data_IF_247952089673
#
_entry.id   IF_247952089673
#
_cell.length_a   1.000
_cell.length_b   1.000
_cell.length_c   1.000
_cell.angle_alpha   90.00
_cell.angle_beta   90.00
_cell.angle_gamma   90.00
#
_symmetry.space_group_name_H-M   'P 1'
#
loop_
_entity.id
_entity.type
_entity.pdbx_description
1 polymer ?
#
# COMPACT_ATOMS: atom_id res chain seq x y z
N UNK A 1 9.86 -9.19 24.28
CA UNK A 1 10.11 -9.22 23.32
C UNK A 1 10.49 -8.19 22.99
N UNK A 2 11.98 -7.20 22.29
CA UNK A 2 11.80 -6.18 22.40
C UNK A 2 11.06 -5.53 21.42
N UNK A 3 10.45 -3.86 21.38
CA UNK A 3 9.02 -3.62 20.66
C UNK A 3 10.70 -2.62 19.70
N UNK A 4 10.63 -3.38 18.47
CA UNK A 4 11.19 -2.79 17.28
C UNK A 4 9.82 -2.26 16.53
N UNK A 5 10.58 -0.38 16.45
CA UNK A 5 9.07 0.39 15.73
C UNK A 5 10.24 0.59 14.03
N UNK A 6 8.65 -0.09 13.02
CA UNK A 6 9.19 -0.10 11.99
C UNK A 6 9.82 1.07 11.56
N UNK A 7 10.74 1.00 10.43
CA UNK A 7 10.87 2.37 9.69
C UNK A 7 9.89 2.55 8.51
N UNK A 8 10.08 3.77 8.01
CA UNK A 8 8.83 4.02 6.82
C UNK A 8 8.87 2.80 5.66
N UNK A 9 10.13 2.48 5.01
CA UNK A 9 10.32 1.64 4.03
C UNK A 9 9.96 0.29 4.59
N UNK A 10 9.90 -0.27 5.85
CA UNK A 10 9.31 -1.08 6.52
C UNK A 10 7.53 -1.66 6.32
N UNK A 11 7.75 -0.45 7.02
CA UNK A 11 5.67 -0.02 7.10
C UNK A 11 5.20 -0.19 5.27
N UNK A 12 5.55 0.55 4.56
CA UNK A 12 5.02 1.06 3.33
C UNK A 12 5.29 -0.16 2.24
N UNK A 13 6.47 -1.01 2.38
CA UNK A 13 6.38 -1.81 2.14
C UNK A 13 5.45 -3.60 2.91
N UNK A 14 5.60 -3.52 3.50
CA UNK A 14 4.41 -4.29 4.35
C UNK A 14 3.32 -4.31 4.06
N UNK A 15 2.86 -2.97 3.74
CA UNK A 15 1.06 -2.71 3.41
C UNK A 15 0.92 -3.05 1.80
N UNK A 16 2.57 -3.38 1.06
CA UNK A 16 2.25 -3.39 -0.58
C UNK A 16 1.80 -5.06 -0.20
N UNK A 17 3.03 -5.97 0.46
CA UNK A 17 2.81 -7.11 0.44
C UNK A 17 0.98 -7.46 0.83
N UNK A 18 1.12 -6.76 1.92
CA UNK A 18 -0.64 -6.74 2.33
C UNK A 18 -1.80 -6.54 1.49
N UNK A 19 -1.21 -5.54 0.51
CA UNK A 19 -2.22 -5.20 -0.90
C UNK A 19 -2.47 -6.71 -2.17
N UNK A 20 -0.95 -7.33 -1.82
CA UNK A 20 -0.73 -8.25 -2.95
C UNK A 20 -1.69 -9.65 -2.68
N UNK A 21 -2.16 -9.70 -1.25
CA UNK A 21 -3.13 -10.86 -0.79
C UNK A 21 -4.12 -10.79 -1.64
N UNK A 22 -4.73 -9.88 -2.24
CA UNK A 22 -5.68 -9.32 -2.96
C UNK A 22 -6.04 -9.71 -4.05
N UNK A 23 -4.85 -10.01 -4.68
CA UNK A 23 -4.30 -10.62 -5.95
C UNK A 23 -5.46 -11.69 -6.67
N UNK A 24 -6.33 -11.04 -7.83
CA UNK A 24 -6.80 -12.58 -8.38
C UNK A 24 -5.63 -13.06 -9.60
N UNK A 25 -4.63 -12.77 -9.33
CA UNK A 25 -3.26 -13.68 -10.66
C UNK A 25 -2.97 -14.76 -10.16
N UNK A 26 -2.85 -16.12 -10.93
CA UNK A 26 -2.30 -17.37 -10.58
C UNK A 26 -0.82 -17.34 -11.13
N UNK A 27 -0.29 -16.39 -11.67
CA UNK A 27 1.49 -16.10 -11.92
C UNK A 27 1.81 -15.37 -11.10
N UNK A 28 1.06 -14.52 -10.36
CA UNK A 28 1.99 -13.83 -9.24
C UNK A 28 0.99 -13.17 -8.88
N UNK A 29 1.02 -12.59 -7.02
CA UNK A 29 0.36 -11.88 -6.39
C UNK A 29 1.44 -10.86 -6.30
N UNK A 30 0.98 -9.23 -6.87
CA UNK A 30 1.71 -8.41 -6.46
C UNK A 30 0.71 -7.25 -6.36
N UNK A 31 0.80 -6.32 -5.29
CA UNK A 31 1.01 -4.79 -4.86
C UNK A 31 1.47 -3.98 -4.67
N UNK A 32 0.98 -3.00 -4.74
CA UNK A 32 1.50 -1.61 -5.07
C UNK A 32 0.98 -0.64 -4.12
N UNK A 33 1.56 0.15 -3.26
CA UNK A 33 1.45 1.78 -2.80
C UNK A 33 2.22 2.45 -2.88
N UNK A 34 0.85 3.64 -3.23
CA UNK A 34 1.51 5.07 -3.48
C UNK A 34 1.82 5.70 -2.53
N UNK A 35 2.14 6.58 -2.11
CA UNK A 35 2.88 7.07 -0.84
C UNK A 35 3.34 9.14 -0.71
N UNK A 36 2.92 9.60 -0.36
CA UNK A 36 3.80 11.19 -0.07
C UNK A 36 3.06 11.70 1.37
N UNK A 37 4.35 12.29 1.52
CA UNK A 37 4.65 12.81 3.26
C UNK A 37 4.29 11.61 4.51
N UNK A 38 4.69 10.55 3.71
CA UNK A 38 4.07 9.29 4.47
C UNK A 38 2.90 8.89 4.72
N UNK A 39 2.12 9.03 3.68
CA UNK A 39 0.63 8.95 3.72
C UNK A 39 0.57 8.19 2.51
N UNK A 40 -0.22 7.06 2.56
CA UNK A 40 -1.10 6.22 1.82
C UNK A 40 -2.32 7.56 1.00
N UNK A 41 -1.62 7.51 -0.41
CA UNK A 41 -2.24 8.04 -1.12
C UNK A 41 -3.17 7.09 -2.09
N UNK A 42 -2.95 6.01 -2.36
CA UNK A 42 -3.68 5.08 -3.28
C UNK A 42 -2.53 3.47 -2.83
N UNK A 43 -3.75 2.34 -3.18
CA UNK A 43 -2.97 1.27 -3.35
C UNK A 43 -3.80 0.40 -4.33
N UNK A 44 -2.96 -0.76 -4.60
CA UNK A 44 -3.08 -1.40 -6.18
C UNK A 44 -2.54 -2.71 -5.86
N UNK A 45 -4.06 -3.69 -6.59
CA UNK A 45 -3.13 -5.37 -6.39
C UNK A 45 -3.58 -5.91 -7.81
N UNK A 46 -2.99 -6.67 -8.52
CA UNK A 46 -3.04 -7.31 -9.83
C UNK A 46 -4.01 -7.77 -9.71
N UNK A 47 -5.36 -7.54 -10.71
CA UNK A 47 -6.41 -8.22 -10.87
C UNK A 47 -6.67 -8.21 -12.22
N UNK A 48 -8.32 -9.08 -12.54
CA UNK A 48 -9.10 -8.44 -13.08
C UNK A 48 -9.51 -7.00 -13.02
N UNK A 49 -10.37 -6.14 -14.54
CA UNK A 49 -11.15 -4.99 -14.39
C UNK A 49 -12.56 -5.31 -13.65
N UNK A 50 -12.56 -4.29 -12.65
CA UNK A 50 -13.97 -4.75 -11.98
C UNK A 50 -14.62 -5.49 -12.99
N UNK A 51 -15.98 -5.69 -12.46
CA UNK A 51 -17.01 -6.40 -13.18
C UNK A 51 -17.14 -7.31 -14.23
N UNK A 52 -15.82 -7.88 -13.85
CA UNK A 52 -15.15 -9.04 -14.93
C UNK A 52 -14.67 -10.32 -14.05
N UNK A 53 -14.96 -11.41 -14.98
CA UNK A 53 -14.51 -12.64 -14.38
C UNK A 53 -12.83 -12.49 -13.58
N UNK A 54 -12.37 -12.94 -12.94
CA UNK A 54 -11.17 -13.28 -12.17
C UNK A 54 -10.53 -14.27 -12.29
N UNK A 55 -8.94 -14.05 -12.86
CA UNK A 55 -8.32 -15.71 -13.18
C UNK A 55 -8.69 -16.45 -11.76
N UNK A 56 -9.00 -16.66 -10.74
CA UNK A 56 -9.15 -17.23 -10.12
C UNK A 56 -10.24 -18.22 -10.36
N UNK A 57 -11.10 -17.28 -10.99
CA UNK A 57 -12.82 -18.37 -11.18
C UNK A 57 -12.28 -19.08 -12.79
N UNK A 58 -12.00 -18.37 -13.55
CA UNK A 58 -11.78 -18.56 -15.51
C UNK A 58 -10.25 -19.40 -15.78
N UNK A 59 -9.04 -19.21 -15.13
CA UNK A 59 -8.51 -19.16 -15.21
C UNK A 59 -7.27 -18.09 -15.73
N UNK A 60 -5.88 -18.33 -16.13
CA UNK A 60 -5.50 -16.90 -16.75
C UNK A 60 -5.38 -17.06 -18.45
N UNK A 61 -5.78 -15.47 -19.16
CA UNK A 61 -5.52 -15.02 -20.10
C UNK A 61 -4.51 -15.24 -20.85
N UNK A 62 -3.65 -16.15 -21.76
CA UNK A 62 -2.31 -15.99 -21.91
C UNK A 62 -2.24 -14.92 -23.08
N UNK A 63 -1.36 -14.28 -23.13
CA UNK A 63 -1.08 -13.56 -24.81
C UNK A 63 -0.09 -14.84 -25.56
N UNK A 64 -0.09 -13.90 -26.91
CA UNK A 64 0.09 -15.15 -28.03
C UNK A 64 1.60 -15.99 -28.00
N UNK A 65 2.50 -15.45 -26.66
CA UNK A 65 3.87 -15.36 -26.64
C UNK A 65 3.59 -16.36 -25.14
N UNK A 66 2.54 -16.43 -24.44
CA UNK A 66 2.40 -17.37 -23.02
C UNK A 66 2.90 -16.69 -21.69
N UNK A 67 3.63 -14.92 -22.24
CA UNK A 67 4.23 -14.62 -21.08
C UNK A 67 3.65 -13.82 -20.13
N UNK A 68 2.59 -13.14 -20.67
CA UNK A 68 1.91 -12.05 -19.72
C UNK A 68 0.26 -12.59 -19.67
N UNK A 69 -0.32 -12.02 -18.84
CA UNK A 69 -2.10 -12.50 -18.29
C UNK A 69 -2.50 -11.36 -18.79
N UNK A 70 -2.98 -11.00 -20.40
CA UNK A 70 -3.84 -10.43 -20.87
C UNK A 70 -5.49 -9.80 -19.87
N UNK A 71 -5.93 -10.56 -18.89
CA UNK A 71 -7.12 -10.24 -18.16
C UNK A 71 -6.59 -9.19 -16.90
N UNK A 72 -5.34 -9.77 -16.63
CA UNK A 72 -4.98 -9.10 -15.62
C UNK A 72 -4.23 -7.04 -15.56
N UNK A 73 -4.54 -6.71 -15.41
CA UNK A 73 -4.51 -4.82 -14.75
C UNK A 73 -3.53 -5.10 -13.68
N UNK A 74 -2.23 -4.70 -13.73
CA UNK A 74 -0.97 -4.49 -12.79
C UNK A 74 -1.55 -3.65 -11.52
N UNK A 75 -0.57 -4.09 -10.79
CA UNK A 75 -1.05 -3.69 -8.97
C UNK A 75 -0.56 -1.67 -9.33
N UNK A 76 0.37 -1.53 -10.03
CA UNK A 76 0.74 0.06 -10.40
C UNK A 76 -0.20 0.83 -11.17
N UNK A 77 -0.55 -0.26 -11.91
CA UNK A 77 -1.88 0.73 -12.64
C UNK A 77 -2.94 0.82 -12.26
N UNK A 78 -3.59 -0.14 -11.35
CA UNK A 78 -4.90 -0.29 -10.16
C UNK A 78 -4.84 1.02 -9.36
N UNK A 79 -3.50 1.21 -8.37
CA UNK A 79 -2.94 2.36 -7.74
C UNK A 79 -3.38 3.39 -8.36
N UNK A 80 -2.85 3.56 -9.88
CA UNK A 80 -2.81 4.53 -10.14
C UNK A 80 -4.19 5.27 -11.12
N UNK A 81 -4.73 4.38 -11.52
CA UNK A 81 -6.20 4.52 -12.10
C UNK A 81 -7.80 4.60 -10.66
N UNK A 82 -7.14 4.54 -9.62
CA UNK A 82 -7.70 5.05 -8.37
C UNK A 82 -7.56 5.63 -8.02
N UNK A 83 -6.39 6.24 -7.94
CA UNK A 83 -6.05 7.94 -7.66
C UNK A 83 -6.88 8.82 -8.85
N UNK A 84 -6.21 8.28 -9.93
CA UNK A 84 -7.18 9.48 -10.97
C UNK A 84 -8.80 10.11 -11.24
N UNK A 85 -9.06 8.59 -10.35
CA UNK A 85 -10.94 8.31 -10.52
C UNK A 85 -11.08 8.98 -9.78
N UNK A 86 -10.20 9.57 -8.40
CA UNK A 86 -10.69 10.34 -7.32
C UNK A 86 -10.18 11.43 -7.44
N UNK A 87 -9.62 11.82 -8.25
CA UNK A 87 -8.64 13.36 -8.14
C UNK A 87 -7.21 13.49 -7.51
N UNK A 88 -7.28 12.21 -6.96
CA UNK A 88 -6.07 12.05 -5.94
C UNK A 88 -4.63 12.43 -6.78
N UNK A 89 -3.77 13.42 -6.24
CA UNK A 89 -2.35 13.90 -7.49
C UNK A 89 -1.67 13.07 -6.86
N UNK A 90 -0.67 12.35 -7.96
CA UNK A 90 0.59 11.10 -7.53
C UNK A 90 1.91 12.18 -7.80
N UNK A 91 1.34 13.50 -7.56
CA UNK A 91 3.12 14.18 -8.10
C UNK A 91 3.76 13.93 -6.83
N UNK A 92 4.87 13.57 -6.93
CA UNK A 92 5.99 13.50 -5.89
C UNK A 92 5.75 12.62 -5.25
N UNK A 93 5.17 11.67 -5.73
CA UNK A 93 4.73 10.15 -4.74
C UNK A 93 6.28 9.59 -5.02
N UNK A 94 6.41 8.83 -3.83
CA UNK A 94 6.90 7.17 -3.92
C UNK A 94 6.15 6.22 -3.75
N UNK A 95 6.56 5.17 -4.90
CA UNK A 95 5.78 3.23 -5.02
C UNK A 95 6.41 2.40 -4.62
N UNK A 96 6.14 2.11 -3.62
CA UNK A 96 6.47 0.35 -3.18
C UNK A 96 5.83 -0.69 -3.85
N UNK A 97 6.44 -1.67 -4.22
CA UNK A 97 6.03 -2.53 -5.15
C UNK A 97 6.43 -4.04 -3.84
N UNK A 98 5.43 -4.73 -3.88
CA UNK A 98 5.41 -6.14 -2.98
C UNK A 98 6.69 -7.09 -3.42
N UNK A 99 7.26 -7.04 -4.88
CA UNK A 99 7.93 -8.36 -5.11
C UNK A 99 8.51 -7.15 -6.63
N UNK A 100 8.65 -7.92 -7.84
CA UNK A 100 9.07 -7.23 -8.86
C UNK A 100 9.30 -5.73 -8.91
N UNK A 101 10.24 -5.18 -10.13
CA UNK A 101 10.52 -3.92 -10.77
C UNK A 101 9.24 -4.24 -11.39
N UNK A 102 8.60 -2.63 -11.85
CA UNK A 102 7.24 -1.96 -13.05
C UNK A 102 7.76 -2.96 -14.22
N UNK A 103 6.69 -3.36 -14.89
CA UNK A 103 6.88 -3.25 -16.54
C UNK A 103 7.32 -2.12 -17.15
N UNK A 104 7.21 -2.04 -18.22
CA UNK A 104 7.33 -0.76 -19.08
C UNK A 104 6.14 -0.16 -19.32
N UNK A 105 5.03 -0.35 -19.56
CA UNK A 105 4.08 -0.01 -19.23
C UNK A 105 3.87 0.67 -17.68
N UNK A 106 3.99 0.20 -16.76
CA UNK A 106 3.61 0.86 -15.43
C UNK A 106 5.29 1.73 -15.41
N UNK A 107 5.94 1.73 -15.68
CA UNK A 107 7.45 2.21 -15.83
C UNK A 107 6.94 4.06 -16.33
N UNK A 108 6.24 4.11 -17.35
CA UNK A 108 5.74 5.23 -18.35
C UNK A 108 4.94 5.62 -17.18
N UNK A 109 3.76 5.11 -16.87
CA UNK A 109 2.73 5.57 -16.00
C UNK A 109 3.45 6.12 -14.78
N UNK A 110 4.35 5.82 -14.30
CA UNK A 110 5.04 6.30 -13.04
C UNK A 110 5.40 7.52 -13.25
N UNK A 111 6.15 7.12 -14.42
CA UNK A 111 7.15 8.89 -15.07
C UNK A 111 6.00 9.99 -15.10
N UNK A 112 5.07 9.40 -15.89
CA UNK A 112 3.96 10.40 -16.13
C UNK A 112 3.22 10.99 -15.38
N UNK A 113 2.72 10.35 -13.99
CA UNK A 113 2.11 10.97 -13.30
C UNK A 113 3.33 11.49 -12.14
N UNK A 114 4.42 11.54 -12.00
CA UNK A 114 5.19 12.50 -11.32
C UNK A 114 5.74 11.97 -9.65
N UNK A 115 5.64 10.35 -10.27
CA UNK A 115 6.70 9.58 -9.38
C UNK A 115 8.33 9.65 -9.54
N UNK A 116 8.49 9.66 -7.93
CA UNK A 116 9.95 10.41 -7.63
C UNK A 116 11.23 9.27 -7.33
N UNK A 117 10.20 8.45 -6.30
CA UNK A 117 10.78 7.03 -6.46
C UNK A 117 10.24 6.09 -6.34
N UNK A 118 10.94 4.67 -6.67
CA UNK A 118 9.90 3.38 -6.93
C UNK A 118 11.40 2.48 -5.88
N UNK A 119 9.99 1.56 -4.66
CA UNK A 119 11.06 0.75 -3.86
C UNK A 119 10.57 -0.66 -4.44
N UNK A 120 11.30 -1.85 -4.71
CA UNK A 120 11.07 -2.96 -4.71
C UNK A 120 11.79 -4.40 -4.71
N UNK A 121 11.43 -5.44 -4.50
CA UNK A 121 12.18 -6.30 -3.42
C UNK A 121 12.67 -7.18 -4.49
N UNK A 122 12.78 -7.31 -6.02
CA UNK A 122 13.42 -8.37 -6.69
C UNK A 122 13.46 -7.68 -8.12
N UNK A 123 14.54 -7.62 -8.78
CA UNK A 123 14.49 -7.25 -9.98
C UNK A 123 13.63 -8.03 -11.62
N UNK A 124 12.72 -7.48 -11.73
CA UNK A 124 11.76 -8.09 -13.23
C UNK A 124 12.85 -7.95 -14.28
N UNK A 125 12.40 -9.22 -14.75
CA UNK A 125 14.09 -9.45 -16.42
C UNK A 125 13.74 -8.48 -17.40
N UNK A 126 13.44 -7.15 -17.31
CA UNK A 126 12.98 -6.48 -18.35
C UNK A 126 14.12 -5.02 -17.86
N UNK A 127 15.15 -4.92 -18.08
CA UNK A 127 16.07 -3.68 -17.88
C UNK A 127 15.13 -2.45 -18.57
N UNK A 128 14.63 -2.51 -19.78
CA UNK A 128 13.98 -1.36 -20.07
C UNK A 128 13.14 -0.70 -18.80
N UNK A 129 12.76 -1.36 -18.76
CA UNK A 129 11.25 -0.16 -17.50
C UNK A 129 12.66 0.56 -17.01
N UNK A 130 13.85 0.05 -15.85
CA UNK A 130 14.82 0.40 -15.75
C UNK A 130 15.54 1.70 -16.11
N UNK A 131 15.95 1.66 -17.71
CA UNK A 131 16.44 2.80 -18.29
C UNK A 131 15.23 4.01 -18.37
N UNK A 132 13.55 3.50 -18.45
CA UNK A 132 12.62 4.45 -18.47
C UNK A 132 13.21 5.26 -16.78
N UNK A 133 12.80 4.84 -16.50
CA UNK A 133 12.65 5.25 -14.47
C UNK A 133 14.31 6.10 -14.09
N UNK A 134 15.22 5.65 -14.77
CA UNK A 134 16.60 6.16 -14.56
C UNK A 134 16.52 7.50 -15.74
N UNK A 135 16.12 7.34 -16.76
CA UNK A 135 16.11 8.99 -17.62
C UNK A 135 15.05 9.90 -16.99
N UNK A 136 14.09 9.53 -16.47
CA UNK A 136 13.81 10.15 -15.81
C UNK A 136 13.81 10.61 -14.16
N UNK A 137 15.34 10.65 -13.44
CA UNK A 137 15.11 10.82 -12.61
C UNK A 137 14.77 9.81 -11.36
N UNK A 138 14.23 8.62 -11.77
CA UNK A 138 13.32 8.46 -10.29
C UNK A 138 14.29 7.42 -9.86
N UNK A 139 14.34 7.35 -8.14
CA UNK A 139 15.41 6.64 -7.26
C UNK A 139 14.76 5.19 -7.39
N UNK A 140 15.36 4.49 -7.58
CA UNK A 140 15.44 2.99 -7.82
C UNK A 140 15.98 2.75 -6.70
N UNK A 141 15.13 2.17 -5.33
CA UNK A 141 15.86 1.48 -4.46
C UNK A 141 15.20 -0.21 -4.08
N UNK A 142 16.59 -1.34 -3.92
CA UNK A 142 16.23 -2.50 -3.71
C UNK A 142 15.71 -2.62 -1.93
N UNK A 143 14.53 -2.77 -1.67
CA UNK A 143 14.45 -3.14 -0.34
C UNK A 143 14.97 -4.32 0.03
N UNK A 144 15.97 -4.18 1.20
CA UNK A 144 16.26 -4.80 2.06
C UNK A 144 15.91 -4.99 3.57
N UNK A 145 15.41 -4.92 3.67
CA UNK A 145 14.29 -4.43 5.28
C UNK A 145 13.61 -5.64 5.57
N UNK A 146 12.88 -5.72 6.72
CA UNK A 146 12.34 -6.17 7.59
C UNK A 146 10.88 -6.49 7.00
N UNK A 147 9.95 -6.89 6.66
CA UNK A 147 8.74 -6.73 6.72
C UNK A 147 7.64 -6.47 8.24
N UNK A 148 7.11 -6.35 8.40
CA UNK A 148 6.44 -6.33 9.88
C UNK A 148 5.55 -7.59 9.91
N UNK A 149 5.64 -8.22 11.39
CA UNK A 149 5.10 -9.45 11.66
C UNK A 149 3.64 -8.52 11.93
N UNK A 150 2.67 -8.74 10.95
CA UNK A 150 1.39 -8.16 11.66
C UNK A 150 0.67 -8.83 12.86
N UNK A 151 1.14 -10.29 12.94
CA UNK A 151 0.92 -11.40 13.79
C UNK A 151 1.22 -11.06 15.22
N UNK A 152 2.66 -10.50 15.29
CA UNK A 152 3.28 -10.06 16.36
C UNK A 152 2.65 -8.78 16.93
N UNK A 153 2.31 -8.10 15.80
CA UNK A 153 2.21 -6.66 16.18
C UNK A 153 0.38 -6.71 16.92
N UNK A 154 -0.11 -7.17 16.13
CA UNK A 154 -1.53 -7.61 17.30
C UNK A 154 -1.09 -8.25 18.61
N UNK A 155 -0.28 -9.34 19.00
CA UNK A 155 -0.20 -10.04 19.89
C UNK A 155 0.06 -8.47 21.12
N UNK A 156 0.97 -7.88 20.65
CA UNK A 156 1.37 -7.10 21.38
C UNK A 156 0.77 -5.65 21.85
N UNK A 157 -0.33 -5.35 20.44
CA UNK A 157 -1.52 -4.58 20.89
C UNK A 157 -2.17 -5.38 22.28
N UNK A 158 -3.19 -6.35 22.11
CA UNK A 158 -3.53 -7.23 22.44
C UNK A 158 -2.78 -6.69 24.12
N UNK A 159 -1.82 -7.42 24.37
CA UNK A 159 -0.52 -7.25 25.66
C UNK A 159 -0.98 -6.19 26.11
N UNK A 160 -0.62 -5.02 25.86
CA UNK A 160 -0.54 -3.79 26.18
C UNK A 160 -1.70 -3.44 27.06
N UNK A 161 -2.98 -3.33 25.36
CA UNK A 161 -4.73 -3.24 26.48
C UNK A 161 -4.88 -4.13 28.06
N UNK A 162 -4.36 -5.45 27.71
CA UNK A 162 -4.59 -6.02 28.85
C UNK A 162 -3.74 -4.95 30.25
N UNK A 163 -2.54 -5.14 29.56
CA UNK A 163 -1.36 -4.08 30.97
C UNK A 163 -2.46 -3.00 31.32
N UNK A 164 -2.87 -2.08 30.35
CA UNK A 164 -3.60 -0.70 30.40
C UNK A 164 -4.91 -1.27 31.33
N UNK A 165 -5.68 -2.16 31.01
CA UNK A 165 -6.75 -2.55 31.79
C UNK A 165 -6.59 -2.90 33.12
N UNK A 166 -5.84 -2.96 33.97
CA UNK A 166 -4.83 -3.65 35.27
C UNK A 166 -4.67 -2.68 36.07
N UNK A 167 -3.57 -1.51 35.10
CA UNK A 167 -3.17 -0.22 35.65
C UNK A 167 -4.52 0.41 35.67
N UNK A 168 -5.42 1.19 36.59
CA UNK A 168 -6.92 2.08 36.23
C UNK A 168 -6.58 2.92 35.49
N UNK A 169 -6.78 3.36 34.51
CA UNK A 169 -6.81 4.66 33.66
C UNK A 169 -7.89 5.08 34.46
N UNK A 170 -7.58 6.66 34.69
CA UNK A 170 -8.48 7.41 35.76
C UNK A 170 -8.47 8.54 34.68
N UNK A 171 -8.99 8.13 33.78
CA UNK A 171 -9.68 8.99 32.92
C UNK A 171 -11.19 9.16 33.72
N UNK A 172 -10.99 10.01 34.64
CA UNK A 172 -11.81 10.90 35.33
C UNK A 172 -13.30 11.19 34.90
N UNK A 173 -14.44 10.07 35.06
CA UNK A 173 -15.88 11.06 34.46
C UNK A 173 -15.71 12.44 35.91
N UNK A 174 -15.49 13.69 34.96
CA UNK A 174 -15.74 14.99 35.42
C UNK A 174 -17.45 14.55 35.22
N UNK A 175 -17.60 14.87 35.94
CA UNK A 175 -19.49 15.13 36.05
C UNK A 175 -19.76 16.46 35.24
N UNK A 176 -20.47 16.33 34.71
CA UNK A 176 -21.03 18.02 34.19
C UNK A 176 -21.99 18.47 35.14
N UNK A 177 -21.28 19.70 35.56
CA UNK A 177 -22.03 20.55 36.43
C UNK A 177 -23.62 20.52 36.18
N UNK A 178 -24.63 20.57 36.90
CA UNK A 178 -25.97 20.89 36.30
C UNK A 178 -26.04 22.19 36.41
N UNK A 179 -27.03 22.64 35.75
CA UNK A 179 -27.07 23.93 35.32
C UNK A 179 -27.94 24.32 36.89
N UNK A 180 -27.44 25.69 36.90
CA UNK A 180 -27.51 26.63 38.10
C UNK A 180 -29.28 27.19 37.92
N UNK A 181 -30.21 26.49 38.02
CA UNK A 181 -31.52 27.61 38.25
C UNK A 181 -31.44 28.66 39.08
N UNK A 182 -30.67 30.05 38.43
CA UNK A 182 -31.23 31.33 39.55
C UNK A 182 -31.13 32.12 38.37
N UNK A 183 -32.70 32.90 38.28
CA UNK A 183 -33.26 33.86 38.49
C UNK A 183 -32.47 35.14 37.57
N UNK A 184 -33.39 35.36 36.46
CA UNK A 184 -33.70 37.16 35.52
C UNK A 184 -34.62 37.66 36.37
N UNK A 185 -34.26 39.01 36.79
CA UNK A 185 -35.25 39.30 37.15
C UNK A 185 -34.96 41.25 37.64
N UNK A 186 -34.75 42.09 36.67
CA UNK A 186 -34.65 43.03 36.83
C UNK A 186 -35.08 43.51 35.34
#
# INVERSE_FOLDING_TARGET
MEAHRPNWDEYFMTLAVIASSRSTCLRGCIGAVLVKDNRVLSTGYNGSPAGQPHCLDVGCLQDERGKGCLRTVHAEQNAIAWAARHGISLAGCTCYLSSYTPCLACANLLVQVGCQRVVYRTLYRDDRALTVLRDADIELVEFKGQLVDVGSALQMHDEAMTRSSAGGCSCGSGGSPAPDERTHGA
#
